data_IF_745777823592
#
_entry.id   IF_745777823592
#
_cell.length_a   1.000
_cell.length_b   1.000
_cell.length_c   1.000
_cell.angle_alpha   90.00
_cell.angle_beta   90.00
_cell.angle_gamma   90.00
#
_symmetry.space_group_name_H-M   'P 1'
#
loop_
_entity.id
_entity.type
_entity.pdbx_description
1 polymer ?
#
# COMPACT_ATOMS: atom_id res chain seq x y z
N UNK A 1 -5.17 -6.86 -7.81
CA UNK A 1 -3.35 -7.54 -7.08
C UNK A 1 -3.81 -6.58 -5.84
N UNK A 2 -3.30 -7.34 -4.67
CA UNK A 2 -3.57 -6.12 -3.11
C UNK A 2 -2.39 -5.62 -3.56
N UNK A 3 -2.55 -4.64 -2.67
CA UNK A 3 -1.15 -3.98 -2.30
C UNK A 3 -0.12 -4.34 -1.77
N UNK A 4 1.21 -4.22 -2.20
CA UNK A 4 2.37 -4.95 -0.94
C UNK A 4 2.17 -4.23 0.69
N UNK A 5 1.16 -3.45 1.00
CA UNK A 5 1.12 -3.05 2.34
C UNK A 5 0.37 -3.65 2.94
N UNK A 6 -0.82 -4.18 2.56
CA UNK A 6 -2.36 -5.16 2.74
C UNK A 6 -1.89 -5.96 3.26
N UNK A 7 -0.59 -7.28 2.09
CA UNK A 7 -0.63 -8.30 2.23
C UNK A 7 0.69 -8.18 3.56
N UNK A 8 1.39 -7.29 3.76
CA UNK A 8 2.17 -7.13 4.66
C UNK A 8 1.36 -7.42 6.05
N UNK A 9 0.64 -6.48 6.28
CA UNK A 9 -0.23 -6.12 7.81
C UNK A 9 -0.78 -7.35 7.91
N UNK A 10 -1.79 -8.02 6.55
CA UNK A 10 -2.65 -9.33 7.13
C UNK A 10 -1.93 -10.36 7.40
N UNK A 11 -0.27 -10.70 7.04
CA UNK A 11 0.79 -11.42 7.31
C UNK A 11 0.98 -11.57 8.61
N UNK A 12 0.83 -10.03 9.12
CA UNK A 12 0.98 -9.58 10.87
C UNK A 12 -0.24 -10.09 11.92
N UNK A 13 -1.43 -9.21 11.37
CA UNK A 13 -2.73 -10.27 12.12
C UNK A 13 -2.53 -11.76 11.94
N UNK A 14 -2.22 -12.39 10.69
CA UNK A 14 -1.88 -13.49 10.92
C UNK A 14 -1.35 -14.35 11.79
N UNK A 15 0.02 -13.53 11.95
CA UNK A 15 1.01 -13.78 12.76
C UNK A 15 0.71 -13.96 14.49
N UNK A 16 0.13 -12.52 14.35
CA UNK A 16 -0.73 -12.11 16.20
C UNK A 16 -1.61 -13.07 16.75
N UNK A 17 -2.58 -13.45 15.46
CA UNK A 17 -3.22 -14.74 16.29
C UNK A 17 -2.87 -15.90 16.24
N UNK A 18 -2.25 -16.24 15.32
CA UNK A 18 -0.89 -17.87 15.71
C UNK A 18 -0.19 -17.56 17.45
N UNK A 19 0.46 -16.48 17.27
CA UNK A 19 0.72 -16.28 18.82
C UNK A 19 -0.28 -16.49 19.69
N UNK A 20 -1.24 -15.77 19.68
CA UNK A 20 -2.43 -15.78 20.55
C UNK A 20 -2.96 -17.26 20.76
N UNK A 21 -3.34 -18.09 19.96
CA UNK A 21 -3.43 -19.83 19.98
C UNK A 21 -2.25 -20.32 20.77
N UNK A 22 -0.95 -20.12 20.24
CA UNK A 22 0.53 -20.77 20.43
C UNK A 22 -0.02 -20.39 22.05
N UNK A 23 0.44 -19.06 22.79
CA UNK A 23 0.23 -18.87 24.24
C UNK A 23 -1.39 -19.84 25.18
N UNK A 24 -2.40 -20.09 24.22
CA UNK A 24 -3.16 -20.70 24.61
C UNK A 24 -3.04 -22.23 25.11
N UNK A 25 -2.52 -22.80 23.79
CA UNK A 25 -1.50 -24.22 24.20
C UNK A 25 -0.74 -24.36 25.04
N UNK A 26 0.39 -23.08 25.27
CA UNK A 26 0.94 -23.35 25.81
C UNK A 26 0.90 -23.64 27.76
N UNK A 27 -0.65 -23.52 28.05
CA UNK A 27 -1.30 -24.11 29.24
C UNK A 27 -1.12 -25.21 29.21
N UNK A 28 -1.14 -26.40 28.12
CA UNK A 28 -1.12 -27.27 28.21
C UNK A 28 0.46 -28.33 28.74
N UNK A 29 0.84 -29.28 29.74
CA UNK A 29 2.45 -29.10 30.09
C UNK A 29 2.41 -30.17 29.14
N UNK A 30 3.64 -30.25 28.49
CA UNK A 30 4.51 -31.35 27.66
C UNK A 30 4.84 -32.23 28.38
N UNK A 31 4.61 -33.48 27.87
CA UNK A 31 5.04 -34.89 28.60
C UNK A 31 7.10 -34.79 27.87
N UNK A 32 8.06 -34.70 28.60
CA UNK A 32 9.16 -35.07 28.31
C UNK A 32 9.35 -36.52 28.55
N UNK A 33 9.95 -37.21 27.87
CA UNK A 33 10.66 -38.70 27.75
C UNK A 33 11.88 -38.62 27.38
N UNK A 34 12.37 -39.28 28.36
CA UNK A 34 14.29 -39.26 28.42
C UNK A 34 14.80 -40.64 28.93
N UNK A 35 15.33 -41.33 27.20
CA UNK A 35 16.10 -42.85 27.44
C UNK A 35 17.38 -42.48 27.50
N UNK A 36 17.92 -43.07 28.59
CA UNK A 36 19.55 -42.79 28.76
C UNK A 36 20.26 -44.29 29.09
N UNK A 37 20.98 -44.24 27.92
CA UNK A 37 21.76 -45.75 27.92
C UNK A 37 23.07 -45.47 28.34
N UNK A 38 24.16 -46.43 29.09
CA UNK A 38 25.28 -45.82 29.77
C UNK A 38 25.81 -47.10 28.66
N UNK A 39 26.80 -47.40 27.96
CA UNK A 39 27.27 -48.34 27.62
C UNK A 39 28.94 -48.30 27.46
N UNK A 40 29.79 -49.32 29.15
CA UNK A 40 30.45 -49.00 29.82
C UNK A 40 31.09 -47.69 30.95
N UNK A 41 30.37 -48.03 31.69
CA UNK A 41 30.18 -47.25 32.98
C UNK A 41 32.08 -47.75 32.97
N UNK A 42 32.82 -46.96 33.85
CA UNK A 42 34.43 -47.18 33.84
C UNK A 42 34.62 -47.26 35.30
N UNK A 43 33.26 -46.65 36.10
CA UNK A 43 33.70 -47.69 37.32
C UNK A 43 33.06 -48.88 37.49
N UNK A 44 34.10 -49.67 38.93
CA UNK A 44 33.96 -50.72 39.17
C UNK A 44 32.92 -51.70 38.89
N UNK A 45 32.72 -52.60 38.15
CA UNK A 45 32.17 -53.28 37.54
C UNK A 45 31.38 -53.28 36.07
N UNK A 46 31.83 -52.98 35.48
CA UNK A 46 31.45 -53.04 33.97
C UNK A 46 30.29 -52.96 33.13
N UNK A 47 29.30 -52.94 34.01
CA UNK A 47 27.41 -53.29 33.69
C UNK A 47 26.84 -52.18 32.82
N UNK A 48 26.47 -52.60 31.52
CA UNK A 48 25.39 -51.55 31.23
C UNK A 48 24.64 -51.16 31.81
N UNK A 49 24.21 -50.41 32.02
CA UNK A 49 22.42 -49.54 32.74
C UNK A 49 21.97 -48.58 31.89
N UNK A 50 20.45 -48.63 31.93
CA UNK A 50 19.52 -47.99 31.21
C UNK A 50 18.92 -47.52 31.49
N UNK A 51 18.03 -45.85 32.02
CA UNK A 51 17.05 -45.08 32.19
C UNK A 51 16.44 -44.57 31.30
N UNK A 52 14.67 -44.83 32.13
CA UNK A 52 14.40 -44.05 31.36
C UNK A 52 13.16 -42.95 32.07
N UNK A 53 13.25 -42.06 31.43
CA UNK A 53 12.76 -41.35 33.05
C UNK A 53 11.24 -40.47 31.87
N UNK A 54 10.22 -40.29 32.48
CA UNK A 54 8.96 -39.62 32.20
C UNK A 54 8.90 -38.47 33.36
N UNK A 55 8.58 -37.32 32.76
CA UNK A 55 8.53 -35.78 33.62
C UNK A 55 7.21 -35.10 32.73
N UNK A 56 6.36 -34.86 33.76
CA UNK A 56 4.93 -33.59 33.05
C UNK A 56 5.34 -32.43 34.35
N UNK A 57 5.97 -31.51 33.45
CA UNK A 57 5.70 -30.54 34.76
C UNK A 57 4.19 -30.00 34.96
N UNK A 58 4.22 -29.91 35.86
CA UNK A 58 2.60 -29.18 36.21
C UNK A 58 2.05 -27.98 36.70
N UNK A 59 1.72 -27.05 35.85
CA UNK A 59 1.18 -25.60 36.41
C UNK A 59 0.52 -25.13 37.41
N UNK A 60 1.17 -25.50 38.65
CA UNK A 60 0.01 -24.90 39.57
C UNK A 60 -0.25 -23.60 39.99
N UNK A 61 0.77 -23.10 39.81
CA UNK A 61 0.53 -21.29 39.88
C UNK A 61 0.57 -20.79 38.55
N UNK A 62 1.28 -20.70 37.39
CA UNK A 62 1.07 -20.05 36.52
C UNK A 62 0.49 -20.47 34.74
N UNK A 63 0.06 -20.34 35.26
CA UNK A 63 -1.29 -20.75 33.82
C UNK A 63 -1.21 -20.15 32.39
N UNK A 64 0.14 -19.47 32.23
CA UNK A 64 0.53 -18.25 31.11
C UNK A 64 -0.69 -17.05 31.04
N UNK A 65 -1.18 -16.82 32.44
CA UNK A 65 -2.08 -15.97 31.99
C UNK A 65 -1.91 -14.86 31.73
N UNK A 66 -0.57 -14.43 32.02
CA UNK A 66 -0.15 -12.87 31.53
C UNK A 66 0.24 -13.12 30.02
N UNK A 67 0.95 -14.10 29.72
CA UNK A 67 1.07 -14.06 27.84
C UNK A 67 -0.66 -14.07 27.27
N UNK A 68 -1.41 -15.21 27.54
CA UNK A 68 -2.64 -15.42 27.18
C UNK A 68 -3.35 -13.96 26.83
N UNK A 69 -3.49 -12.78 27.97
CA UNK A 69 -4.25 -11.37 27.74
C UNK A 69 -3.01 -10.99 27.15
N UNK A 70 -1.61 -10.66 27.02
CA UNK A 70 -0.61 -10.16 25.93
C UNK A 70 -0.86 -10.38 24.59
N UNK A 71 -1.12 -11.44 24.55
CA UNK A 71 -1.28 -12.32 22.67
C UNK A 71 -2.12 -12.13 22.44
N UNK A 72 -3.25 -12.16 23.40
CA UNK A 72 -4.81 -11.50 22.38
C UNK A 72 -5.22 -9.72 22.56
N UNK A 73 -4.59 -9.32 23.26
CA UNK A 73 -4.40 -7.74 23.32
C UNK A 73 -3.52 -7.63 21.69
N UNK A 74 -2.27 -8.37 21.47
CA UNK A 74 -1.58 -7.81 20.41
C UNK A 74 -2.12 -8.36 19.42
N UNK A 75 -3.35 -9.37 19.20
CA UNK A 75 -3.82 -9.68 18.33
C UNK A 75 -4.66 -8.98 17.62
N UNK A 76 -5.69 -7.83 18.94
CA UNK A 76 -6.51 -7.06 19.03
C UNK A 76 -6.08 -5.68 17.76
N UNK A 77 -4.75 -5.15 18.63
CA UNK A 77 -3.89 -4.08 17.97
C UNK A 77 -3.28 -4.26 16.78
N UNK A 78 -3.15 -5.18 16.19
CA UNK A 78 -2.65 -5.42 14.47
C UNK A 78 -3.90 -5.51 13.72
N UNK A 79 -5.43 -6.07 14.16
CA UNK A 79 -6.54 -5.90 13.45
C UNK A 79 -6.61 -4.48 13.61
N UNK A 80 -6.85 -3.75 14.54
CA UNK A 80 -6.36 -2.24 14.42
C UNK A 80 -5.42 -1.39 13.68
N UNK A 81 -4.40 -1.85 13.58
CA UNK A 81 -3.81 -1.17 12.59
C UNK A 81 -4.08 -1.46 10.97
N UNK A 82 -4.44 -2.68 10.91
CA UNK A 82 -4.82 -3.42 9.46
C UNK A 82 -6.10 -2.27 9.64
N UNK A 83 -7.07 -2.12 10.26
CA UNK A 83 -7.80 -1.17 9.52
C UNK A 83 -7.84 0.16 9.30
N UNK A 84 -6.79 0.50 10.07
CA UNK A 84 -6.08 1.90 10.27
C UNK A 84 -5.23 1.98 8.39
N UNK A 85 -4.65 1.23 8.41
CA UNK A 85 -4.09 1.07 7.17
C UNK A 85 -4.97 1.59 5.73
N UNK A 86 -6.61 0.71 5.57
CA UNK A 86 -7.25 0.35 4.61
C UNK A 86 -8.14 1.74 4.48
N UNK A 87 -8.14 2.58 6.08
CA UNK A 87 -8.75 4.07 5.59
C UNK A 87 -7.29 4.92 4.97
N UNK A 88 -6.37 4.38 5.73
CA UNK A 88 -5.22 5.80 5.35
C UNK A 88 -5.02 5.07 3.49
N UNK A 89 -4.96 4.34 3.32
CA UNK A 89 -4.97 4.28 1.70
C UNK A 89 -6.21 4.86 1.15
N UNK A 90 -7.42 4.89 1.66
CA UNK A 90 -8.62 5.16 0.95
C UNK A 90 -8.42 6.79 0.94
N UNK A 91 -7.56 7.18 1.81
CA UNK A 91 -7.81 8.84 2.23
C UNK A 91 -6.31 9.31 1.08
N UNK A 92 -5.74 8.34 0.97
CA UNK A 92 -4.46 8.78 -0.41
C UNK A 92 -5.03 8.67 -1.44
N UNK A 93 -6.16 7.89 -1.61
CA UNK A 93 -6.13 7.64 -3.13
C UNK A 93 -7.70 8.46 -3.70
N UNK A 94 -8.41 8.33 -2.62
CA UNK A 94 -9.50 9.41 -3.06
C UNK A 94 -9.07 11.23 -3.88
N UNK A 95 -7.75 11.85 -3.00
CA UNK A 95 -7.39 12.76 -3.83
C UNK A 95 -6.81 13.12 -5.18
N UNK A 96 -5.88 11.92 -5.32
CA UNK A 96 -5.40 11.24 -6.64
C UNK A 96 -6.39 11.35 -7.61
N UNK A 97 -7.57 10.46 -7.54
CA UNK A 97 -8.76 10.18 -8.38
C UNK A 97 -9.26 11.53 -8.97
N UNK A 98 -9.37 12.38 -7.82
CA UNK A 98 -9.87 13.79 -7.79
C UNK A 98 -8.94 14.53 -9.22
N UNK A 99 -8.07 14.13 -8.60
CA UNK A 99 -6.95 14.72 -9.78
C UNK A 99 -6.93 14.75 -10.85
N UNK A 100 -7.10 13.08 -10.99
CA UNK A 100 -7.06 12.80 -12.38
C UNK A 100 -8.32 12.94 -13.20
N UNK A 101 -9.41 12.80 -12.54
CA UNK A 101 -10.82 13.39 -13.13
C UNK A 101 -10.68 14.52 -14.14
N UNK A 102 -10.52 15.17 -12.70
CA UNK A 102 -10.43 17.11 -13.02
C UNK A 102 -9.41 17.45 -14.05
N UNK A 103 -8.14 16.56 -14.36
CA UNK A 103 -7.53 16.80 -15.66
C UNK A 103 -7.58 16.00 -16.97
N UNK A 104 -8.27 14.93 -16.71
CA UNK A 104 -8.87 14.24 -17.96
C UNK A 104 -10.02 14.94 -18.50
N UNK A 105 -11.20 15.65 -17.48
CA UNK A 105 -11.98 16.42 -18.10
C UNK A 105 -11.22 18.04 -18.81
N UNK A 106 -10.78 18.47 -17.97
CA UNK A 106 -9.95 19.20 -18.44
C UNK A 106 -9.22 19.28 -19.86
N UNK A 107 -8.32 18.59 -19.87
CA UNK A 107 -8.07 17.64 -21.27
C UNK A 107 -8.74 17.73 -22.33
N UNK A 108 -10.07 17.05 -22.15
CA UNK A 108 -10.81 16.70 -23.36
C UNK A 108 -11.76 18.22 -23.84
N UNK A 109 -11.61 18.84 -22.33
CA UNK A 109 -12.33 20.29 -22.88
C UNK A 109 -11.71 21.06 -23.67
N UNK A 110 -10.25 21.08 -23.83
CA UNK A 110 -9.33 21.48 -24.30
C UNK A 110 -9.51 20.96 -25.96
N UNK A 111 -9.05 19.59 -26.36
CA UNK A 111 -8.83 18.60 -27.40
C UNK A 111 -10.11 19.60 -28.00
N UNK A 112 -11.43 18.91 -27.38
CA UNK A 112 -12.52 18.80 -28.43
C UNK A 112 -13.50 20.03 -28.25
N UNK A 113 -13.18 21.29 -27.62
CA UNK A 113 -13.86 22.24 -27.91
C UNK A 113 -12.83 23.90 -27.89
N UNK A 114 -12.39 23.83 -27.03
CA UNK A 114 -11.63 25.38 -26.87
C UNK A 114 -10.14 25.74 -27.68
N UNK A 115 -9.44 23.86 -28.16
CA UNK A 115 -8.27 24.63 -29.05
C UNK A 115 -9.34 24.73 -30.83
N UNK A 116 -10.05 23.51 -30.83
CA UNK A 116 -10.72 23.69 -32.39
C UNK A 116 -11.29 25.21 -32.51
N UNK A 117 -11.81 25.80 -31.44
CA UNK A 117 -12.36 27.41 -31.17
C UNK A 117 -11.43 28.03 -31.49
N UNK A 118 -10.45 27.99 -30.34
CA UNK A 118 -8.99 29.27 -30.81
C UNK A 118 -8.34 29.10 -32.47
N UNK A 119 -8.53 27.65 -32.81
CA UNK A 119 -7.68 27.54 -34.31
C UNK A 119 -8.79 28.64 -35.04
N UNK A 120 -10.18 27.70 -35.32
CA UNK A 120 -11.17 28.39 -36.46
C UNK A 120 -10.83 30.66 -35.86
N UNK A 121 -10.76 30.91 -34.51
CA UNK A 121 -10.80 32.14 -34.58
C UNK A 121 -10.00 32.77 -34.95
N UNK A 122 -8.02 32.01 -35.38
CA UNK A 122 -7.03 32.77 -35.45
C UNK A 122 -7.20 32.88 -36.94
N UNK A 123 -7.77 31.55 -37.61
CA UNK A 123 -8.23 31.22 -39.36
C UNK A 123 -9.42 32.65 -39.91
N UNK A 124 -10.21 32.68 -39.09
CA UNK A 124 -10.97 34.28 -39.11
C UNK A 124 -10.44 35.77 -39.56
N UNK A 125 -9.55 35.59 -38.31
CA UNK A 125 -8.74 36.96 -38.15
C UNK A 125 -7.73 36.92 -38.70
N UNK A 126 -7.45 35.79 -39.62
CA UNK A 126 -6.36 36.22 -41.10
C UNK A 126 -7.03 36.38 -41.73
N UNK A 127 -8.52 36.02 -42.26
CA UNK A 127 -8.83 35.97 -43.26
C UNK A 127 -9.52 37.62 -43.44
N UNK A 128 -10.42 38.21 -42.57
CA UNK A 128 -10.36 39.74 -42.14
C UNK A 128 -9.22 40.91 -42.42
N UNK A 129 -8.10 39.88 -41.54
CA UNK A 129 -6.80 40.83 -41.98
C UNK A 129 -6.20 41.10 -43.29
N UNK A 130 -6.73 40.07 -44.33
CA UNK A 130 -6.17 40.01 -45.54
C UNK A 130 -7.15 40.66 -46.36
N UNK A 131 -8.94 40.73 -45.94
CA UNK A 131 -9.67 41.36 -46.67
C UNK A 131 -9.39 42.85 -46.58
N UNK A 132 -8.64 43.65 -45.46
CA UNK A 132 -8.41 44.45 -44.87
C UNK A 132 -9.64 44.95 -44.18
N UNK A 133 -10.48 44.37 -43.70
CA UNK A 133 -11.22 44.46 -42.67
C UNK A 133 -11.35 44.75 -41.15
N UNK A 134 -10.04 44.34 -40.85
CA UNK A 134 -9.39 44.09 -39.49
C UNK A 134 -8.15 44.51 -39.45
N UNK A 135 -7.52 44.83 -38.34
CA UNK A 135 -6.56 45.10 -37.85
C UNK A 135 -5.45 44.22 -37.31
N UNK A 136 -4.05 44.50 -37.81
CA UNK A 136 -2.85 43.67 -37.46
C UNK A 136 -3.18 43.64 -35.92
N UNK A 137 -3.13 44.26 -35.14
CA UNK A 137 -3.34 43.89 -33.93
C UNK A 137 -4.50 43.22 -33.47
N UNK A 138 -4.98 42.84 -33.93
CA UNK A 138 -6.45 41.83 -33.90
C UNK A 138 -5.51 40.76 -34.13
N UNK A 139 -5.49 40.29 -35.45
CA UNK A 139 -4.76 39.24 -35.93
C UNK A 139 -3.62 38.64 -35.09
N UNK A 140 -2.34 39.95 -34.24
CA UNK A 140 -1.27 39.47 -33.65
C UNK A 140 -2.28 38.74 -31.56
N UNK A 141 -3.64 38.96 -31.37
CA UNK A 141 -4.09 39.15 -30.02
C UNK A 141 -4.91 37.43 -30.63
N UNK A 142 -5.17 37.02 -31.85
CA UNK A 142 -5.61 35.69 -31.85
C UNK A 142 -4.52 34.66 -32.15
N UNK A 143 -3.52 35.06 -33.12
CA UNK A 143 -2.31 34.34 -32.86
C UNK A 143 -1.47 34.28 -31.07
N UNK A 144 -1.52 35.01 -30.08
CA UNK A 144 -1.00 34.94 -29.05
C UNK A 144 -2.09 34.19 -28.14
N UNK A 145 -3.57 34.44 -28.33
CA UNK A 145 -4.76 33.67 -27.71
C UNK A 145 -4.43 31.93 -28.23
N UNK A 146 -4.42 31.72 -29.35
CA UNK A 146 -4.10 30.35 -29.88
C UNK A 146 -2.74 29.64 -29.45
N UNK A 147 -1.75 30.35 -29.15
CA UNK A 147 -0.44 29.85 -28.86
C UNK A 147 -0.98 29.87 -27.09
N UNK A 148 -1.51 30.13 -26.50
CA UNK A 148 -1.34 30.28 -24.78
C UNK A 148 -2.66 29.27 -24.75
N UNK A 149 -3.36 29.18 -25.48
CA UNK A 149 -4.22 27.95 -25.81
C UNK A 149 -3.82 26.52 -26.01
N UNK A 150 -2.31 26.09 -26.67
CA UNK A 150 -1.96 25.52 -26.82
C UNK A 150 -1.06 24.98 -25.82
N UNK A 151 -0.22 26.00 -25.19
CA UNK A 151 0.51 25.80 -24.09
C UNK A 151 -0.18 25.23 -22.90
N UNK A 152 -1.96 25.63 -22.53
CA UNK A 152 -2.57 25.60 -21.56
C UNK A 152 -3.37 23.71 -21.86
N UNK A 153 -3.13 23.56 -23.13
CA UNK A 153 -3.78 22.13 -23.26
C UNK A 153 -2.88 20.91 -23.12
N UNK A 154 -1.03 21.50 -23.55
CA UNK A 154 -0.03 20.62 -23.26
C UNK A 154 -0.09 21.12 -21.04
N UNK A 155 -0.21 21.70 -21.04
CA UNK A 155 -0.26 21.48 -18.84
C UNK A 155 -1.08 20.55 -18.81
N UNK A 156 -2.59 20.60 -18.75
CA UNK A 156 -3.61 19.80 -18.66
C UNK A 156 -3.37 17.90 -19.12
N UNK A 157 -2.49 18.03 -20.50
CA UNK A 157 -1.74 16.90 -20.85
C UNK A 157 -0.68 16.52 -19.67
N UNK A 158 0.24 17.44 -19.43
CA UNK A 158 0.99 17.19 -18.60
C UNK A 158 0.44 16.38 -17.03
N UNK A 159 -0.53 17.53 -16.15
CA UNK A 159 -1.09 17.19 -14.96
C UNK A 159 -1.77 15.83 -15.40
N UNK A 160 -2.58 15.63 -16.39
CA UNK A 160 -2.91 14.21 -16.86
C UNK A 160 -1.99 13.07 -16.51
N UNK A 161 -0.85 13.65 -17.39
CA UNK A 161 -0.12 12.41 -17.31
C UNK A 161 0.70 12.15 -15.70
N UNK A 162 0.85 13.15 -14.88
CA UNK A 162 1.26 13.06 -13.68
C UNK A 162 0.10 12.73 -12.39
N UNK A 163 -1.26 12.23 -12.81
CA UNK A 163 -1.98 11.85 -11.98
C UNK A 163 -1.92 10.29 -12.21
N UNK A 164 -2.05 10.06 -13.45
CA UNK A 164 -2.25 8.56 -13.96
C UNK A 164 -0.67 7.70 -13.47
N UNK A 165 0.07 8.46 -13.54
CA UNK A 165 1.79 7.83 -12.92
C UNK A 165 1.45 7.43 -11.25
N UNK A 166 0.95 9.00 -10.89
CA UNK A 166 0.69 9.03 -9.00
C UNK A 166 -0.40 7.75 -8.46
N UNK A 167 -1.56 6.94 -9.78
CA UNK A 167 -2.31 5.88 -9.65
C UNK A 167 -1.83 4.82 -9.65
N UNK A 168 -0.81 4.64 -10.66
CA UNK A 168 -0.38 3.54 -10.73
C UNK A 168 0.98 3.39 -9.67
N UNK A 169 1.72 4.47 -9.07
CA UNK A 169 2.68 4.49 -8.68
C UNK A 169 2.03 3.87 -7.03
N UNK A 170 0.95 4.79 -6.42
CA UNK A 170 -0.07 3.96 -5.31
C UNK A 170 -0.60 3.03 -5.25
N UNK A 171 -0.30 2.06 -6.62
CA UNK A 171 -0.93 0.83 -6.45
C UNK A 171 0.32 -0.15 -6.45
N UNK A 172 1.61 0.31 -7.41
CA UNK A 172 2.53 -0.19 -6.73
C UNK A 172 3.77 0.21 -5.79
N UNK A 173 3.56 1.64 -5.23
CA UNK A 173 4.68 1.95 -4.35
C UNK A 173 4.49 1.18 -2.89
N UNK A 174 3.50 0.77 -2.53
CA UNK A 174 3.96 0.15 -1.04
C UNK A 174 4.99 -0.82 -0.90
N UNK A 175 5.66 -0.93 -1.89
CA UNK A 175 6.41 -1.47 -1.92
C UNK A 175 8.21 -0.88 -1.84
N UNK A 176 8.41 0.35 -1.93
CA UNK A 176 9.11 1.12 -2.12
C UNK A 176 9.59 2.03 -0.84
N UNK A 177 8.50 2.09 0.36
CA UNK A 177 9.00 2.73 1.50
C UNK A 177 9.29 2.39 2.91
N UNK A 178 9.51 0.80 2.60
CA UNK A 178 10.60 0.50 3.89
C UNK A 178 11.42 0.53 3.67
N UNK A 179 12.48 1.48 4.05
CA UNK A 179 13.70 1.84 4.22
C UNK A 179 14.09 3.05 5.16
#
# INVERSE_FOLDING_TARGET
SSSPEIAAQMAEVERARWAAERARVEKTPNLTVQGLVNVRDNGIGGRSDGSLTVGVPLPLWNRNQGAIVQTAQAAVAAERAFQQLELALQNRLVPVYERYSNALNQTSKYRDSILPGAQRALELAKATYQAGETSYVNLLTAQRTYSQTNLNYLEALRELREAEAQIEGLLLSGSLESR
#
